data_IF_308845690028
#
_entry.id   IF_308845690028
#
_cell.length_a   1.000
_cell.length_b   1.000
_cell.length_c   1.000
_cell.angle_alpha   90.00
_cell.angle_beta   90.00
_cell.angle_gamma   90.00
#
_symmetry.space_group_name_H-M   'P 1'
#
loop_
_entity.id
_entity.type
_entity.pdbx_description
1 polymer ?
#
# COMPACT_ATOMS: atom_id res chain seq x y z
N UNK A 1 -15.24 -13.58 -4.92
CA UNK A 1 -13.85 -13.72 -4.42
C UNK A 1 -13.46 -12.67 -4.10
N UNK A 2 -12.34 -12.32 -3.24
CA UNK A 2 -11.35 -11.82 -3.14
C UNK A 2 -10.28 -11.20 -4.18
N UNK A 3 -9.55 -10.27 -4.48
CA UNK A 3 -7.88 -10.87 -5.38
C UNK A 3 -7.38 -10.95 -4.64
N UNK A 4 -6.46 -12.34 -6.00
CA UNK A 4 -5.27 -12.59 -4.92
C UNK A 4 -4.33 -11.56 -5.52
N UNK A 5 -3.38 -11.45 -5.25
CA UNK A 5 -1.56 -10.06 -5.03
C UNK A 5 -1.27 -10.53 -6.59
N UNK A 6 -1.35 -11.61 -7.30
CA UNK A 6 -0.59 -11.80 -9.05
C UNK A 6 -1.78 -10.62 -9.27
N UNK A 7 -3.24 -10.95 -9.48
CA UNK A 7 -4.44 -10.20 -9.86
C UNK A 7 -4.28 -8.80 -9.38
N UNK A 8 -3.87 -8.14 -8.53
CA UNK A 8 -3.46 -6.71 -8.60
C UNK A 8 -2.14 -6.21 -8.88
N UNK A 9 -1.27 -7.32 -9.64
CA UNK A 9 -0.06 -7.04 -9.82
C UNK A 9 1.10 -6.92 -8.88
N UNK A 10 1.15 -7.43 -7.88
CA UNK A 10 1.91 -7.79 -6.80
C UNK A 10 2.79 -9.30 -7.34
N UNK A 11 3.78 -8.91 -7.25
CA UNK A 11 4.14 -10.38 -7.48
C UNK A 11 5.44 -10.66 -6.13
N UNK A 12 5.15 -11.44 -5.63
CA UNK A 12 5.39 -12.01 -4.33
C UNK A 12 6.13 -13.49 -4.34
N UNK A 13 7.73 -13.03 -4.48
CA UNK A 13 8.57 -14.49 -4.46
C UNK A 13 8.79 -15.27 -3.18
N UNK A 14 10.07 -15.14 -2.55
CA UNK A 14 10.54 -15.45 -1.31
C UNK A 14 9.95 -14.25 -0.38
N UNK A 15 9.96 -12.67 -0.25
CA UNK A 15 10.29 -12.07 0.39
C UNK A 15 9.15 -11.15 0.51
N UNK A 16 8.99 -10.70 1.39
CA UNK A 16 8.10 -9.34 1.69
C UNK A 16 8.19 -8.46 0.54
N UNK A 17 7.00 -8.28 0.24
CA UNK A 17 7.20 -6.39 0.02
C UNK A 17 6.46 -5.38 0.47
N UNK A 18 6.60 -4.04 0.44
CA UNK A 18 5.61 -3.13 0.88
C UNK A 18 4.71 -2.52 0.01
N UNK A 19 4.01 -1.76 0.68
CA UNK A 19 2.93 -1.37 -0.60
C UNK A 19 2.84 0.27 -0.33
N UNK A 20 2.96 1.32 -0.89
CA UNK A 20 2.61 2.43 -0.39
C UNK A 20 1.70 3.22 -1.23
N UNK A 21 0.42 3.76 -0.69
CA UNK A 21 -0.75 4.53 -1.39
C UNK A 21 -0.39 5.65 -2.18
N UNK A 22 -0.82 5.23 -3.30
CA UNK A 22 -0.69 6.35 -4.23
C UNK A 22 -2.45 7.16 -4.37
N UNK A 23 -2.12 8.43 -5.02
CA UNK A 23 -3.68 9.07 -5.48
C UNK A 23 -3.62 8.31 -6.95
N UNK A 24 -2.66 9.14 -7.76
CA UNK A 24 -2.95 8.84 -9.04
C UNK A 24 -2.28 7.88 -9.84
N UNK A 25 -2.42 6.63 -10.49
CA UNK A 25 -0.98 5.63 -11.20
C UNK A 25 -0.78 6.62 -12.03
N UNK A 26 -1.82 7.95 -13.30
CA UNK A 26 -1.25 8.02 -14.06
C UNK A 26 -0.03 9.11 -14.00
N UNK A 27 0.55 9.45 -12.95
CA UNK A 27 1.66 9.94 -12.56
C UNK A 27 2.94 9.00 -12.34
N UNK A 28 2.34 8.05 -12.79
CA UNK A 28 3.85 6.54 -12.82
C UNK A 28 3.86 6.20 -13.94
N UNK A 29 2.70 5.56 -14.46
CA UNK A 29 2.79 4.89 -15.93
C UNK A 29 2.65 5.65 -17.03
N UNK A 30 2.87 6.75 -17.05
CA UNK A 30 2.93 7.55 -18.48
C UNK A 30 3.95 6.89 -19.58
N UNK A 31 3.97 7.67 -20.84
CA UNK A 31 4.36 7.03 -21.60
C UNK A 31 5.63 8.12 -21.69
N UNK A 32 5.79 8.78 -20.93
CA UNK A 32 7.29 9.87 -20.87
C UNK A 32 8.42 9.19 -20.81
N UNK A 33 9.33 10.13 -21.09
CA UNK A 33 10.77 9.09 -20.90
C UNK A 33 10.84 9.15 -19.86
N UNK A 34 12.00 8.14 -19.27
CA UNK A 34 12.66 7.87 -17.41
C UNK A 34 12.32 9.03 -16.69
N UNK A 35 13.52 9.86 -17.32
CA UNK A 35 13.65 11.05 -16.59
C UNK A 35 12.70 11.94 -16.24
N UNK A 36 11.70 12.17 -17.06
CA UNK A 36 10.36 13.27 -17.18
C UNK A 36 9.75 12.40 -16.39
N UNK A 37 9.57 11.20 -16.32
CA UNK A 37 8.72 10.16 -15.15
C UNK A 37 8.99 9.96 -13.76
N UNK A 38 10.24 10.21 -13.50
CA UNK A 38 10.62 10.34 -11.91
C UNK A 38 10.35 11.67 -11.69
N UNK A 39 10.66 12.63 -12.38
CA UNK A 39 10.62 14.40 -11.62
C UNK A 39 9.18 14.52 -11.48
N UNK A 40 8.09 13.76 -12.55
CA UNK A 40 6.83 14.05 -12.43
C UNK A 40 5.76 12.76 -10.94
N UNK A 41 6.77 11.68 -11.21
CA UNK A 41 6.39 11.27 -9.82
C UNK A 41 6.96 11.46 -8.37
N UNK A 42 8.01 12.42 -8.29
CA UNK A 42 8.77 13.08 -7.52
C UNK A 42 7.74 14.22 -6.78
N UNK A 43 7.26 14.75 -7.63
CA UNK A 43 6.69 15.81 -7.54
C UNK A 43 5.15 15.75 -7.50
N UNK A 44 4.30 14.65 -7.40
CA UNK A 44 3.41 14.11 -7.08
C UNK A 44 2.83 12.98 -6.09
N UNK A 45 3.77 12.27 -5.79
CA UNK A 45 4.03 11.41 -4.49
C UNK A 45 4.26 11.83 -3.61
N UNK A 46 5.99 12.68 -3.53
CA UNK A 46 6.29 12.90 -2.63
C UNK A 46 6.58 14.78 -2.15
N UNK A 47 5.35 15.18 -2.23
CA UNK A 47 4.69 16.46 -2.22
C UNK A 47 5.65 17.43 -1.14
N UNK A 48 5.87 16.34 0.00
CA UNK A 48 6.41 17.09 1.31
C UNK A 48 7.93 17.19 1.94
N UNK A 49 8.90 17.81 1.40
CA UNK A 49 9.99 17.57 1.35
C UNK A 49 10.04 17.25 3.13
N UNK A 50 10.53 16.25 3.75
CA UNK A 50 11.06 15.46 4.95
C UNK A 50 9.74 15.05 5.46
N UNK A 51 8.88 14.56 4.75
CA UNK A 51 7.61 13.73 5.31
C UNK A 51 7.59 12.47 5.62
N UNK A 52 6.52 12.24 6.45
CA UNK A 52 6.69 10.67 7.04
C UNK A 52 5.83 10.08 5.81
N UNK A 53 6.11 9.11 5.36
CA UNK A 53 5.61 8.30 4.17
C UNK A 53 5.20 7.20 4.66
N UNK A 54 4.26 6.74 4.43
CA UNK A 54 3.51 5.62 5.13
C UNK A 54 3.45 3.84 4.15
N UNK A 55 4.22 3.36 4.25
CA UNK A 55 4.79 1.88 3.66
C UNK A 55 3.70 0.49 4.69
N UNK A 56 3.45 -0.23 3.67
CA UNK A 56 2.60 -1.51 4.79
C UNK A 56 3.29 -2.69 3.91
N UNK A 57 3.57 -3.43 4.90
CA UNK A 57 4.41 -5.22 4.57
C UNK A 57 3.33 -6.20 4.63
N UNK A 58 3.01 -6.92 3.05
CA UNK A 58 2.45 -7.96 2.59
C UNK A 58 3.11 -9.19 2.02
N UNK A 59 2.69 -10.00 2.57
CA UNK A 59 3.28 -11.39 2.57
C UNK A 59 2.04 -12.38 2.32
N UNK A 60 0.92 -12.13 2.26
CA UNK A 60 -0.25 -12.78 1.78
C UNK A 60 -1.29 -11.70 1.45
N UNK A 61 -2.04 -13.02 0.72
CA UNK A 61 -3.51 -11.77 -0.04
C UNK A 61 -4.04 -11.72 0.93
N UNK A 62 -4.21 -11.94 2.28
CA UNK A 62 -5.12 -11.88 3.69
C UNK A 62 -4.47 -10.70 4.00
N UNK A 63 -3.13 -10.20 4.04
CA UNK A 63 -2.64 -9.15 4.57
C UNK A 63 -3.07 -7.99 3.68
N UNK A 64 -3.09 -7.98 2.23
CA UNK A 64 -3.39 -7.00 1.36
C UNK A 64 -4.89 -6.61 1.65
N UNK A 65 -5.71 -7.73 2.13
CA UNK A 65 -7.16 -7.48 2.85
C UNK A 65 -7.34 -6.73 3.36
N UNK A 66 -6.45 -7.03 4.80
CA UNK A 66 -6.35 -6.11 6.04
C UNK A 66 -6.04 -4.80 5.73
N UNK A 67 -4.73 -4.41 4.83
CA UNK A 67 -4.43 -3.27 4.40
C UNK A 67 -5.20 -2.14 3.80
N UNK A 68 -5.95 -3.17 2.50
CA UNK A 68 -7.08 -2.30 2.08
C UNK A 68 -7.93 -1.67 2.83
N UNK A 69 -8.45 -2.71 4.04
CA UNK A 69 -9.62 -2.43 4.68
C UNK A 69 -9.02 -1.27 5.42
N UNK A 70 -7.94 -0.72 6.12
CA UNK A 70 -7.16 0.24 6.69
C UNK A 70 -7.34 1.27 5.59
N UNK A 71 -6.81 1.31 4.78
CA UNK A 71 -6.44 2.52 3.82
C UNK A 71 -8.00 2.94 3.34
N UNK A 72 -8.88 2.07 3.30
CA UNK A 72 -10.62 2.31 3.06
C UNK A 72 -11.39 2.97 4.04
N UNK A 73 -10.83 2.96 5.54
CA UNK A 73 -11.51 2.83 6.65
C UNK A 73 -11.71 4.76 6.91
N UNK A 74 -12.89 5.02 6.91
CA UNK A 74 -13.20 6.18 7.06
C UNK A 74 -13.66 7.15 5.75
N UNK A 75 -13.18 6.37 4.78
CA UNK A 75 -13.58 7.01 3.51
C UNK A 75 -15.63 6.65 3.50
N UNK A 76 -16.08 7.38 2.53
CA UNK A 76 -17.29 7.68 2.27
C UNK A 76 -17.56 6.09 1.46
N UNK A 77 -17.22 5.51 0.84
CA UNK A 77 -17.15 4.19 0.19
C UNK A 77 -16.22 3.11 0.51
N UNK A 78 -16.28 2.52 1.36
CA UNK A 78 -15.28 1.47 1.96
C UNK A 78 -14.68 0.56 0.52
N UNK A 79 -15.57 0.70 -0.45
CA UNK A 79 -15.24 0.00 -1.91
C UNK A 79 -15.08 0.52 -2.89
N UNK A 80 -14.20 1.82 -2.10
CA UNK A 80 -13.42 2.63 -3.46
C UNK A 80 -12.20 2.19 -3.67
N UNK A 81 -11.74 2.13 -5.03
CA UNK A 81 -10.51 2.00 -5.43
C UNK A 81 -9.26 2.25 -4.50
N UNK A 82 -8.14 1.47 -4.67
CA UNK A 82 -6.94 1.86 -4.23
C UNK A 82 -6.11 2.06 -5.07
N UNK A 83 -4.90 2.92 -5.37
CA UNK A 83 -3.50 3.13 -6.19
C UNK A 83 -2.05 2.96 -5.01
N UNK A 84 -1.66 2.01 -5.47
CA UNK A 84 -0.72 1.65 -4.71
C UNK A 84 0.70 1.28 -5.60
N UNK A 85 1.91 2.06 -5.13
CA UNK A 85 3.29 1.04 -5.56
C UNK A 85 3.66 -0.08 -4.50
N UNK A 86 4.38 -0.64 -5.31
CA UNK A 86 4.92 -1.90 -4.08
C UNK A 86 6.69 -2.39 -4.66
N UNK A 87 7.11 -2.24 -3.03
CA UNK A 87 8.49 -2.24 -3.21
C UNK A 87 9.48 -3.37 -2.60
N UNK A 88 10.07 -4.30 -3.02
CA UNK A 88 10.62 -5.23 -2.58
C UNK A 88 11.65 -4.83 -1.35
N UNK A 89 11.87 -5.63 -0.09
CA UNK A 89 12.64 -4.81 1.46
C UNK A 89 13.60 -4.60 0.76
N UNK A 90 14.75 -6.01 -0.16
CA UNK A 90 16.27 -5.09 -0.56
C UNK A 90 16.31 -3.87 -0.96
N UNK A 91 15.09 -3.60 -1.89
CA UNK A 91 15.08 -2.10 -2.45
C UNK A 91 15.10 -0.86 -1.36
N UNK A 92 14.22 -1.05 -0.80
CA UNK A 92 14.42 -0.22 0.54
C UNK A 92 15.33 0.19 1.00
N UNK A 93 16.55 -1.23 1.71
CA UNK A 93 17.44 -1.17 1.84
C UNK A 93 18.48 -0.44 1.19
N UNK A 94 18.36 -0.79 -0.10
CA UNK A 94 19.49 -0.03 -0.65
C UNK A 94 19.43 1.15 -1.16
N UNK A 95 18.50 1.83 -0.52
CA UNK A 95 17.89 3.56 -0.92
C UNK A 95 18.30 3.97 0.66
N UNK A 96 18.72 2.81 1.55
CA UNK A 96 18.80 3.69 2.70
C UNK A 96 17.80 3.82 4.10
N UNK A 97 16.48 3.47 3.51
CA UNK A 97 15.14 3.81 4.25
C UNK A 97 15.20 2.76 5.20
N UNK A 98 14.74 3.36 6.42
CA UNK A 98 14.82 3.37 7.83
C UNK A 98 13.08 3.11 7.64
N UNK A 99 12.86 1.92 7.91
CA UNK A 99 10.85 1.57 8.56
C UNK A 99 11.37 1.35 10.12
N UNK A 100 9.86 2.55 10.19
CA UNK A 100 9.60 2.54 11.33
C UNK A 100 8.05 1.88 11.95
N UNK A 101 7.98 0.60 12.85
CA UNK A 101 6.74 0.31 12.62
C UNK A 101 5.83 1.55 13.69
N UNK A 102 4.27 1.44 12.68
CA UNK A 102 3.47 2.63 13.15
C UNK A 102 2.34 1.69 13.55
N UNK A 103 1.89 1.95 14.77
CA UNK A 103 0.53 1.59 14.96
C UNK A 103 -0.61 2.09 14.94
N UNK A 104 -0.95 2.64 13.73
CA UNK A 104 -1.81 3.51 13.00
C UNK A 104 -2.77 2.92 12.30
N UNK A 105 -4.00 3.44 12.31
CA UNK A 105 -5.47 2.78 11.56
C UNK A 105 -5.89 1.86 12.07
N UNK A 106 -7.56 1.63 11.23
CA UNK A 106 -8.61 0.94 11.84
C UNK A 106 -8.88 -0.52 11.74
N UNK A 107 -8.00 -1.02 10.86
CA UNK A 107 -7.86 -2.71 11.39
C UNK A 107 -6.91 -2.73 12.27
N UNK A 108 -6.68 -3.31 13.11
CA UNK A 108 -5.95 -4.25 14.23
C UNK A 108 -5.06 -4.78 13.62
N UNK A 109 -5.31 -5.82 12.72
CA UNK A 109 -4.56 -6.46 12.07
C UNK A 109 -3.17 -6.15 11.29
N UNK A 110 -3.94 -4.72 10.03
CA UNK A 110 -3.15 -3.69 9.72
C UNK A 110 -1.97 -3.14 10.38
N UNK A 111 -2.31 -2.62 11.75
CA UNK A 111 -1.22 -1.88 12.10
C UNK A 111 -0.29 -2.20 12.69
N UNK A 112 -0.22 -3.88 12.14
CA UNK A 112 1.08 -4.62 12.62
C UNK A 112 2.44 -4.87 11.28
N UNK A 113 1.77 -4.44 10.33
CA UNK A 113 1.76 -4.11 9.00
C UNK A 113 2.69 -2.78 9.16
N UNK A 114 2.07 -2.06 9.41
CA UNK A 114 2.19 -0.51 8.86
C UNK A 114 3.51 -0.31 9.79
N UNK A 115 4.66 0.52 8.76
CA UNK A 115 5.76 1.57 8.97
C UNK A 115 5.66 2.60 8.17
N UNK A 116 6.47 3.48 8.96
CA UNK A 116 6.72 4.78 8.32
C UNK A 116 7.82 5.52 8.11
N UNK A 117 7.74 6.21 6.87
CA UNK A 117 9.43 6.07 6.39
C UNK A 117 9.98 7.69 6.14
N UNK A 118 10.76 8.40 6.61
CA UNK A 118 11.18 9.19 6.62
C UNK A 118 12.04 9.62 4.94
N UNK A 119 11.56 10.28 4.10
CA UNK A 119 12.08 9.93 2.64
C UNK A 119 12.15 11.44 2.63
N UNK A 120 13.40 11.89 2.16
CA UNK A 120 14.02 13.16 1.56
C UNK A 120 14.00 12.95 -0.10
N UNK A 121 14.26 14.73 -0.06
CA UNK A 121 14.08 14.59 -1.75
C UNK A 121 14.72 13.66 -2.98
N UNK A 122 16.23 13.87 -2.26
CA UNK A 122 17.06 12.90 -2.98
C UNK A 122 17.14 11.29 -3.22
N UNK A 123 16.62 10.92 -1.82
CA UNK A 123 15.95 9.23 -1.96
C UNK A 123 14.71 9.18 -2.26
N UNK A 124 13.57 9.96 -2.81
CA UNK A 124 12.48 10.37 -2.92
C UNK A 124 12.84 10.21 -4.60
N UNK A 125 13.56 10.66 -5.19
CA UNK A 125 14.32 10.88 -6.59
C UNK A 125 14.87 9.12 -7.13
N UNK A 126 15.75 8.42 -6.16
CA UNK A 126 15.86 7.54 -5.92
C UNK A 126 15.28 6.07 -6.49
N UNK A 127 14.40 6.63 -5.11
CA UNK A 127 13.42 5.68 -5.09
C UNK A 127 12.38 5.85 -6.13
N UNK A 128 11.83 6.81 -6.91
CA UNK A 128 11.30 6.26 -8.12
C UNK A 128 11.98 5.91 -9.62
N UNK A 129 13.11 6.69 -9.79
CA UNK A 129 14.01 6.16 -10.45
C UNK A 129 14.33 4.62 -10.82
N UNK A 130 14.43 4.03 -9.04
CA UNK A 130 14.73 2.26 -9.06
C UNK A 130 13.92 1.65 -9.63
N UNK A 131 12.45 2.02 -9.51
CA UNK A 131 11.32 1.60 -9.69
C UNK A 131 10.90 1.19 -10.72
N UNK A 132 11.07 2.29 -11.60
CA UNK A 132 10.44 2.87 -12.68
C UNK A 132 11.42 2.26 -13.93
N UNK A 133 13.10 2.08 -13.62
CA UNK A 133 14.04 1.60 -14.25
C UNK A 133 13.82 -0.07 -14.29
N UNK A 134 13.53 -0.84 -13.00
CA UNK A 134 12.86 -2.00 -12.84
C UNK A 134 11.47 -2.00 -13.60
N UNK A 135 11.32 -1.32 -14.25
CA UNK A 135 9.85 -1.53 -14.73
C UNK A 135 8.11 -1.56 -14.22
N UNK A 136 8.46 -1.44 -13.11
CA UNK A 136 7.47 -1.26 -12.03
C UNK A 136 6.25 -0.85 -12.51
N UNK A 137 4.79 -1.25 -12.55
CA UNK A 137 3.72 -0.47 -12.70
C UNK A 137 3.33 0.05 -11.29
N UNK A 138 2.46 1.22 -11.73
CA UNK A 138 1.61 1.40 -10.18
C UNK A 138 0.11 0.64 -10.55
N UNK A 139 -0.16 -0.23 -9.03
CA UNK A 139 -0.93 -1.30 -8.90
C UNK A 139 -2.01 -0.50 -9.15
N UNK A 140 -3.13 -1.10 -9.34
CA UNK A 140 -4.83 -0.94 -8.86
C UNK A 140 -5.56 -1.95 -8.58
N UNK A 141 -6.25 -1.46 -7.19
CA UNK A 141 -7.23 -2.57 -7.05
C UNK A 141 -9.10 -1.96 -7.16
N UNK A 142 -9.11 -2.32 -7.93
CA UNK A 142 -10.47 -1.76 -8.43
C UNK A 142 -11.70 -2.11 -7.52
N UNK A 143 -12.79 -0.74 -7.52
CA UNK A 143 -14.15 -0.53 -6.96
C UNK A 143 -14.37 -2.56 -6.87
N UNK A 144 -14.96 -3.18 -7.51
CA UNK A 144 -15.12 -4.41 -7.56
C UNK A 144 -14.37 -5.41 -7.02
N UNK A 145 -13.19 -5.32 -7.05
CA UNK A 145 -12.16 -6.08 -6.27
C UNK A 145 -12.41 -5.50 -5.04
N UNK A 146 -12.49 -4.50 -4.75
CA UNK A 146 -12.47 -3.90 -3.22
C UNK A 146 -13.63 -4.45 -2.31
N UNK A 147 -14.81 -4.00 -3.14
CA UNK A 147 -15.95 -4.57 -3.09
C UNK A 147 -16.02 -6.12 -2.43
N UNK A 148 -15.37 -7.10 -3.17
CA UNK A 148 -15.55 -8.42 -2.43
C UNK A 148 -14.44 -8.79 -1.73
N UNK A 149 -13.49 -7.90 -1.40
CA UNK A 149 -12.25 -7.52 -0.01
C UNK A 149 -13.39 -7.03 0.95
N UNK A 150 -14.10 -6.26 0.95
CA UNK A 150 -15.47 -5.57 2.17
C UNK A 150 -15.90 -6.27 2.18
N UNK A 151 -16.55 -7.51 1.77
CA UNK A 151 -17.78 -8.32 1.62
C UNK A 151 -16.40 -9.79 2.88
N UNK A 152 -15.72 -10.43 2.14
CA UNK A 152 -14.70 -11.08 2.78
C UNK A 152 -14.45 -10.72 4.48
N UNK A 153 -13.84 -9.72 4.70
CA UNK A 153 -13.68 -9.21 5.66
C UNK A 153 -14.96 -8.92 6.63
N UNK A 154 -15.86 -8.20 6.03
CA UNK A 154 -17.48 -8.46 6.91
C UNK A 154 -17.98 -9.84 6.93
N UNK A 155 -17.51 -10.66 6.58
CA UNK A 155 -18.08 -12.08 6.69
C UNK A 155 -17.16 -12.54 8.05
N UNK A 156 -16.18 -12.31 8.28
CA UNK A 156 -14.91 -12.56 8.98
C UNK A 156 -15.05 -11.55 10.26
N UNK A 157 -16.21 -10.79 10.16
CA UNK A 157 -16.07 -10.34 11.60
C UNK A 157 -15.80 -9.00 11.87
N UNK A 158 -14.73 -8.32 10.81
CA UNK A 158 -14.14 -7.00 10.74
C UNK A 158 -14.74 -6.13 10.64
N UNK A 159 -14.72 -5.22 11.98
CA UNK A 159 -14.82 -3.57 12.54
C UNK A 159 -14.34 -2.73 11.56
N UNK A 160 -13.30 -2.91 10.73
CA UNK A 160 -12.58 -1.64 10.67
C UNK A 160 -13.31 -0.53 10.06
N UNK A 161 -15.05 -0.96 9.75
CA UNK A 161 -15.57 0.19 8.94
C UNK A 161 -16.67 0.31 10.17
N UNK A 162 -16.82 -0.45 10.57
CA UNK A 162 -17.63 0.07 12.27
C UNK A 162 -17.33 1.23 12.27
N UNK A 163 -18.13 1.98 13.63
CA UNK A 163 -17.87 3.37 14.25
C UNK A 163 -17.02 3.01 15.41
N UNK A 164 -17.03 1.70 15.82
CA UNK A 164 -15.78 1.46 17.21
C UNK A 164 -15.25 0.35 16.95
N UNK A 165 -14.04 0.56 16.16
CA UNK A 165 -12.86 -0.66 15.70
C UNK A 165 -12.28 -1.65 16.56
N UNK A 166 -11.92 -0.46 17.69
CA UNK A 166 -11.14 -1.71 18.78
C UNK A 166 -12.38 -3.24 19.62
N UNK A 167 -13.35 -3.12 18.86
CA UNK A 167 -14.12 -4.62 18.88
C UNK A 167 -13.83 -5.21 18.06
N UNK A 168 -12.66 -5.10 17.06
CA UNK A 168 -12.94 -6.44 15.87
C UNK A 168 -12.20 -7.77 16.79
N UNK A 169 -12.87 -8.47 16.26
CA UNK A 169 -12.67 -10.20 16.54
C UNK A 169 -12.18 -11.14 15.91
N UNK A 170 -11.71 -9.87 14.57
CA UNK A 170 -11.00 -10.81 12.90
C UNK A 170 -9.45 -11.30 13.80
N UNK A 171 -9.21 -10.54 14.89
CA UNK A 171 -7.72 -11.78 15.61
C UNK A 171 -7.81 -12.84 15.91
N UNK A 172 -9.19 -12.96 16.55
CA UNK A 172 -9.37 -14.37 17.35
C UNK A 172 -9.26 -15.53 16.64
N UNK A 173 -9.41 -14.75 14.71
CA UNK A 173 -9.52 -16.17 14.00
C UNK A 173 -7.94 -16.72 13.63
N UNK A 174 -6.76 -16.01 13.97
CA UNK A 174 -5.82 -16.19 13.34
C UNK A 174 -5.01 -16.93 14.54
N UNK A 175 -5.13 -17.06 15.94
CA UNK A 175 -4.66 -17.76 17.21
C UNK A 175 -4.90 -19.26 17.14
#
# INVERSE_FOLDING_TARGET
MPPSLPEIGIEIEAVPVYIHKIDRPVFWNSDDDLEQRVNNAVAKIFKDPESIYSFWRVQSDFDFYCIAASLSAGRSSPSEEISFLWVKSEELEALGLVLQQSEEGRCLYARRLHYDVSINPAQARSFCFMLMRAERKACRCRKKQMQTVVDCLTQKGCQAYAEAPDLCSCMALLT
#
